data_IF_284527261952
#
_entry.id   IF_284527261952
#
_cell.length_a   1.000
_cell.length_b   1.000
_cell.length_c   1.000
_cell.angle_alpha   90.00
_cell.angle_beta   90.00
_cell.angle_gamma   90.00
#
_symmetry.space_group_name_H-M   'P 1'
#
loop_
_entity.id
_entity.type
_entity.pdbx_description
1 polymer ?
#
# COMPACT_ATOMS: atom_id res chain seq x y z
N UNK A 1 3.20 -17.59 -1.66
CA UNK A 1 3.19 -15.85 -0.92
C UNK A 1 4.16 -14.94 -2.54
N UNK A 2 3.23 -13.92 -2.46
CA UNK A 2 4.64 -12.87 -3.59
C UNK A 2 4.33 -12.24 -2.05
N UNK A 3 5.85 -11.12 -2.02
CA UNK A 3 6.16 -10.11 -1.94
C UNK A 3 6.21 -9.01 -2.75
N UNK A 4 5.56 -7.67 -1.96
CA UNK A 4 5.07 -6.38 -2.66
C UNK A 4 6.11 -5.31 -2.21
N UNK A 5 6.92 -4.74 -2.55
CA UNK A 5 7.79 -3.08 -2.00
C UNK A 5 7.09 -1.94 -2.83
N UNK A 6 6.31 -1.37 -2.59
CA UNK A 6 6.03 0.16 -3.07
C UNK A 6 6.31 1.24 -2.69
N UNK A 7 6.85 2.37 -3.15
CA UNK A 7 7.51 3.64 -2.47
C UNK A 7 6.27 4.94 -3.13
N UNK A 8 6.15 5.85 -2.60
CA UNK A 8 5.49 7.12 -2.41
C UNK A 8 6.26 8.65 -1.94
N UNK A 9 6.15 9.57 -2.33
CA UNK A 9 6.64 10.57 -1.27
C UNK A 9 4.78 11.12 -0.38
N UNK A 10 5.76 11.30 0.97
CA UNK A 10 4.62 12.36 1.50
C UNK A 10 4.76 13.20 1.62
N UNK A 11 3.83 14.33 1.03
CA UNK A 11 3.90 15.81 1.00
C UNK A 11 4.13 16.26 2.57
N UNK A 12 5.46 16.90 3.07
CA UNK A 12 6.11 17.45 4.20
C UNK A 12 4.60 18.21 5.01
N UNK A 13 4.05 18.55 4.47
CA UNK A 13 2.84 19.66 5.14
C UNK A 13 1.49 19.03 5.35
N UNK A 14 1.31 17.68 4.85
CA UNK A 14 0.26 16.62 5.32
C UNK A 14 0.33 15.40 5.80
N UNK A 15 2.13 15.42 7.35
CA UNK A 15 2.65 14.68 7.46
C UNK A 15 1.58 14.37 8.67
N UNK A 16 1.44 15.18 9.52
CA UNK A 16 0.62 14.93 10.44
C UNK A 16 -0.83 14.18 10.67
N UNK A 17 -1.43 14.94 9.42
CA UNK A 17 -2.59 14.44 8.99
C UNK A 17 -2.68 12.54 8.53
N UNK A 18 -1.78 12.71 7.84
CA UNK A 18 -1.47 11.00 6.87
C UNK A 18 -1.19 10.26 7.80
N UNK A 19 -0.39 10.59 9.26
CA UNK A 19 0.21 9.71 10.26
C UNK A 19 -0.99 9.38 11.51
N UNK A 20 -2.02 10.31 11.67
CA UNK A 20 -3.16 10.47 12.32
C UNK A 20 -4.33 9.66 11.69
N UNK A 21 -4.37 9.66 10.23
CA UNK A 21 -4.85 8.75 9.83
C UNK A 21 -4.99 7.11 9.89
N UNK A 22 -3.40 6.75 9.39
CA UNK A 22 -3.02 5.28 9.34
C UNK A 22 -2.78 4.88 11.28
N UNK A 23 -2.43 5.80 12.05
CA UNK A 23 -2.70 5.48 13.34
C UNK A 23 -4.02 4.53 13.84
N UNK A 24 -5.24 4.70 13.00
CA UNK A 24 -6.48 4.14 13.12
C UNK A 24 -7.61 3.78 11.85
N UNK A 25 -6.57 3.17 11.27
CA UNK A 25 -7.28 3.07 9.64
C UNK A 25 -8.85 1.86 10.11
N UNK A 26 -9.53 2.51 8.82
CA UNK A 26 -10.67 2.34 9.11
C UNK A 26 -10.90 0.36 9.12
N UNK A 27 -11.74 -0.55 9.89
CA UNK A 27 -11.87 -1.53 9.70
C UNK A 27 -12.28 -2.28 8.69
N UNK A 28 -12.97 -1.58 7.89
CA UNK A 28 -13.64 -2.03 6.74
C UNK A 28 -12.74 -2.29 5.36
N UNK A 29 -11.87 -1.08 5.92
CA UNK A 29 -10.48 -1.15 4.41
C UNK A 29 -9.39 -1.85 4.96
N UNK A 30 -8.97 -2.38 6.14
CA UNK A 30 -8.62 -3.63 6.46
C UNK A 30 -9.29 -5.14 6.00
N UNK A 31 -10.31 -4.82 6.38
CA UNK A 31 -11.03 -6.11 5.63
C UNK A 31 -11.20 -6.55 4.21
N UNK A 32 -11.47 -5.17 3.68
CA UNK A 32 -10.95 -4.92 1.56
C UNK A 32 -9.58 -5.68 1.59
N UNK A 33 -8.87 -5.26 2.09
CA UNK A 33 -7.53 -5.86 1.86
C UNK A 33 -6.83 -7.12 2.51
N UNK A 34 -8.00 -7.22 3.72
CA UNK A 34 -8.01 -9.00 4.16
C UNK A 34 -8.55 -10.15 2.87
N UNK A 35 -10.06 -9.42 2.02
CA UNK A 35 -10.19 -10.26 1.61
C UNK A 35 -10.10 -10.29 0.11
N UNK A 36 -8.95 -9.33 -0.28
CA UNK A 36 -7.95 -9.10 -1.60
C UNK A 36 -6.77 -9.65 -1.27
N UNK A 37 -6.59 -11.27 -0.38
CA UNK A 37 -5.38 -11.52 -0.25
C UNK A 37 -3.83 -10.84 0.38
N UNK A 38 -4.33 -9.82 0.95
CA UNK A 38 -3.44 -9.00 0.86
C UNK A 38 -2.78 -9.29 2.58
N UNK A 39 -1.41 -9.53 3.13
CA UNK A 39 -1.08 -9.75 4.59
C UNK A 39 0.01 -9.05 4.76
N UNK A 40 0.29 -9.27 6.17
CA UNK A 40 1.53 -8.60 6.91
C UNK A 40 1.86 -7.11 6.16
N UNK A 41 1.06 -6.38 5.99
CA UNK A 41 1.05 -5.06 5.17
C UNK A 41 1.42 -3.92 6.41
N UNK A 42 2.37 -3.41 5.93
CA UNK A 42 3.62 -2.35 7.15
C UNK A 42 3.47 -1.09 6.02
N UNK A 43 3.58 0.40 6.33
CA UNK A 43 3.86 1.45 5.83
C UNK A 43 4.75 2.10 6.90
N UNK A 44 6.06 2.03 6.01
CA UNK A 44 7.64 2.76 6.73
C UNK A 44 7.74 3.95 6.24
N UNK A 45 8.31 5.20 6.97
CA UNK A 45 8.48 6.19 7.11
C UNK A 45 9.41 6.69 7.06
N UNK A 46 10.91 7.16 6.13
CA UNK A 46 11.92 7.77 6.16
C UNK A 46 11.88 9.23 5.47
N UNK A 47 12.39 10.21 6.61
CA UNK A 47 11.91 11.44 5.76
C UNK A 47 10.74 11.86 4.96
N UNK A 48 10.02 12.48 3.69
CA UNK A 48 9.16 12.08 3.11
C UNK A 48 8.77 11.16 2.53
N UNK A 49 9.44 9.83 2.46
CA UNK A 49 9.16 8.88 1.80
C UNK A 49 8.34 7.61 2.14
N UNK A 50 7.46 7.00 2.06
CA UNK A 50 6.33 6.32 2.32
C UNK A 50 7.01 4.81 1.74
N UNK A 51 7.31 4.11 2.50
CA UNK A 51 7.67 2.53 1.84
C UNK A 51 6.65 1.46 2.25
N UNK A 52 5.79 1.30 1.60
CA UNK A 52 4.73 0.29 1.82
C UNK A 52 5.46 -0.84 1.52
N UNK A 53 4.89 -2.82 2.23
CA UNK A 53 5.40 -3.93 2.09
C UNK A 53 4.54 -4.73 2.40
N UNK A 54 4.20 -5.66 1.69
CA UNK A 54 2.61 -6.20 2.04
C UNK A 54 3.48 -7.91 1.40
N UNK A 55 2.39 -8.56 1.50
CA UNK A 55 2.33 -10.33 1.64
C UNK A 55 1.26 -10.38 0.67
N UNK A 56 1.19 -10.42 -0.88
CA UNK A 56 0.06 -11.37 -1.54
C UNK A 56 0.23 -13.08 -1.42
N UNK A 57 -1.21 -13.27 -1.09
CA UNK A 57 -1.31 -14.81 -0.84
C UNK A 57 -2.38 -15.36 -1.90
N UNK A 58 -3.07 -14.51 -3.16
CA UNK A 58 -3.69 -15.02 -3.55
C UNK A 58 -3.35 -15.46 -5.22
N UNK A 59 -4.25 -15.73 -5.46
CA UNK A 59 -3.84 -16.50 -7.30
C UNK A 59 -3.70 -15.10 -8.55
N UNK A 60 -4.52 -14.29 -8.61
CA UNK A 60 -4.83 -13.13 -9.02
C UNK A 60 -4.36 -11.69 -8.46
N UNK A 61 -3.49 -11.16 -8.67
CA UNK A 61 -3.15 -10.10 -8.01
C UNK A 61 -3.75 -8.90 -8.57
N UNK A 62 -3.99 -8.81 -9.81
CA UNK A 62 -4.58 -7.88 -10.69
C UNK A 62 -5.87 -7.95 -10.92
N UNK A 63 -6.40 -9.01 -10.42
CA UNK A 63 -8.05 -9.10 -10.29
C UNK A 63 -8.61 -8.53 -8.61
N UNK A 64 -7.65 -9.09 -7.59
CA UNK A 64 -8.02 -8.32 -6.64
C UNK A 64 -7.44 -6.83 -6.52
N UNK A 65 -6.30 -6.18 -6.70
CA UNK A 65 -5.93 -4.94 -6.59
C UNK A 65 -7.15 -3.91 -7.75
N UNK A 66 -7.83 -4.27 -8.89
CA UNK A 66 -9.21 -4.16 -9.44
C UNK A 66 -10.75 -4.22 -8.35
N UNK A 67 -10.38 -5.08 -7.30
CA UNK A 67 -11.56 -4.93 -6.23
C UNK A 67 -11.29 -3.80 -5.24
N UNK A 68 -9.98 -3.96 -4.48
CA UNK A 68 -9.70 -2.97 -3.49
C UNK A 68 -10.06 -1.85 -4.46
N UNK A 69 -9.77 -1.32 -5.68
CA UNK A 69 -10.06 -0.16 -6.26
C UNK A 69 -11.28 0.10 -6.41
N UNK A 70 -12.45 -1.00 -6.66
CA UNK A 70 -13.71 -0.84 -6.64
C UNK A 70 -14.50 -0.56 -5.66
N UNK A 71 -14.02 -0.94 -4.43
CA UNK A 71 -14.47 -0.82 -2.88
C UNK A 71 -14.72 0.54 -2.90
N UNK A 72 -16.11 1.15 -2.29
CA UNK A 72 -16.60 2.29 -1.93
C UNK A 72 -15.55 2.86 -0.60
N UNK A 73 -15.69 1.79 -0.05
CA UNK A 73 -14.67 2.31 1.60
C UNK A 73 -13.91 2.59 1.45
N UNK A 74 -12.81 1.53 0.51
CA UNK A 74 -11.39 2.07 0.56
C UNK A 74 -11.01 3.35 -0.84
N UNK A 75 -11.96 3.98 -1.35
CA UNK A 75 -12.50 4.92 -2.39
C UNK A 75 -12.58 6.32 -1.32
N UNK A 76 -13.54 5.83 -0.27
CA UNK A 76 -13.16 7.03 0.87
C UNK A 76 -12.33 7.30 1.78
N UNK A 77 -12.02 6.00 2.08
CA UNK A 77 -10.17 6.49 2.63
C UNK A 77 -9.15 7.21 1.73
N UNK A 78 -9.25 6.68 0.14
CA UNK A 78 -8.24 7.44 -0.44
C UNK A 78 -8.90 9.34 -0.61
N UNK A 79 -9.69 9.17 -0.56
CA UNK A 79 -10.16 10.62 -0.66
C UNK A 79 -9.50 11.26 0.50
N UNK A 80 -9.06 10.67 1.71
CA UNK A 80 -8.20 11.78 3.06
C UNK A 80 -6.57 11.48 2.76
N UNK A 81 -6.15 10.03 2.44
CA UNK A 81 -4.76 9.84 2.34
C UNK A 81 -4.15 10.46 1.06
N UNK A 82 -4.94 10.43 -0.14
CA UNK A 82 -4.14 10.56 -1.57
C UNK A 82 -3.82 12.16 -1.44
N UNK A 83 -4.50 13.58 -0.66
CA UNK A 83 -3.97 14.81 -0.70
C UNK A 83 -2.97 14.84 -0.21
N UNK A 84 -2.43 13.26 0.89
CA UNK A 84 -1.08 13.78 1.95
C UNK A 84 -0.25 13.21 0.65
N UNK A 85 -0.10 13.15 -0.67
CA UNK A 85 0.90 11.82 -0.76
C UNK A 85 0.88 12.48 -2.66
N UNK A 86 2.57 12.46 -3.09
CA UNK A 86 2.92 12.69 -4.76
C UNK A 86 3.31 11.48 -5.50
N UNK A 87 3.01 10.82 -6.13
CA UNK A 87 3.26 10.02 -6.98
C UNK A 87 4.70 9.79 -7.25
N UNK A 88 5.32 8.69 -7.30
CA UNK A 88 6.81 8.51 -7.63
C UNK A 88 6.69 7.43 -8.95
N UNK A 89 5.33 7.03 -9.69
CA UNK A 89 4.95 6.01 -10.13
C UNK A 89 5.32 6.87 -11.94
N UNK A 90 6.06 5.77 -12.94
CA UNK A 90 6.07 6.50 -14.06
C UNK A 90 5.34 7.28 -14.68
N UNK A 91 4.88 8.32 -14.95
CA UNK A 91 3.50 8.48 -15.93
C UNK A 91 3.59 7.59 -16.79
N UNK A 92 1.64 7.55 -16.86
CA UNK A 92 1.29 6.55 -17.75
C UNK A 92 1.64 5.21 -17.63
N UNK A 93 2.00 4.71 -16.02
CA UNK A 93 1.83 3.47 -15.87
C UNK A 93 0.74 2.57 -15.15
N UNK A 94 -0.48 3.72 -14.57
CA UNK A 94 -1.71 3.75 -14.21
C UNK A 94 -1.63 3.45 -12.81
N UNK A 95 0.12 2.97 -12.40
CA UNK A 95 0.28 3.12 -10.64
C UNK A 95 0.03 4.64 -10.14
N UNK A 96 -0.50 4.61 -8.90
CA UNK A 96 -0.50 5.79 -8.12
C UNK A 96 0.32 5.82 -6.82
N UNK A 97 1.20 4.07 -6.35
CA UNK A 97 2.61 3.72 -6.01
C UNK A 97 3.50 3.24 -6.64
N UNK A 98 4.95 3.94 -6.44
CA UNK A 98 5.31 3.39 -7.69
C UNK A 98 6.58 1.89 -7.29
N UNK A 99 5.67 1.10 -7.75
CA UNK A 99 6.56 -0.50 -7.38
C UNK A 99 8.04 -0.89 -7.18
N UNK A 100 8.15 -1.61 -6.49
CA UNK A 100 10.07 -1.74 -6.22
C UNK A 100 10.18 -2.88 -6.95
N UNK A 101 11.24 -3.49 -7.59
CA UNK A 101 12.12 -4.58 -7.71
C UNK A 101 12.35 -5.19 -6.64
N UNK A 102 11.86 -6.44 -6.03
CA UNK A 102 12.64 -7.44 -5.14
C UNK A 102 14.03 -7.69 -5.83
N UNK A 103 14.98 -7.65 -5.08
CA UNK A 103 16.31 -8.08 -5.82
C UNK A 103 17.01 -9.26 -4.52
N UNK A 104 16.65 -9.13 -3.62
CA UNK A 104 17.08 -10.37 -2.66
C UNK A 104 16.00 -10.52 -1.38
N UNK A 105 16.20 -11.96 -0.67
CA UNK A 105 15.14 -11.72 0.05
C UNK A 105 15.77 -13.40 0.82
N UNK A 106 16.13 -13.10 1.98
CA UNK A 106 16.17 -14.31 2.98
C UNK A 106 15.44 -15.41 3.27
N UNK A 107 15.74 -16.65 3.22
CA UNK A 107 13.71 -17.26 3.43
C UNK A 107 14.54 -17.58 4.56
N UNK A 108 13.60 -18.21 5.60
CA UNK A 108 14.05 -19.47 7.03
C UNK A 108 14.49 -20.04 6.51
N UNK A 109 15.33 -20.83 7.67
CA UNK A 109 16.11 -22.26 7.34
C UNK A 109 14.62 -23.27 7.78
N UNK A 110 14.45 -24.00 6.30
CA UNK A 110 13.58 -24.82 6.77
C UNK A 110 14.52 -25.79 7.62
N UNK A 111 13.55 -26.08 9.16
CA UNK A 111 14.21 -27.23 9.62
C UNK A 111 14.78 -28.67 8.68
#
# INVERSE_FOLDING_TARGET
>A
MRRHGTVIRLRPEQREEYLRLHAAVWPGVEQTLREANIRNYTIFLHDDLLFGYYEYVGADHAADQARIAADPQTRQWWELTAPCQESLAEPGSGDWWAPMREVWHLTEETP
#
